data_IF_868155428692
#
_entry.id   IF_868155428692
#
_cell.length_a   1.000
_cell.length_b   1.000
_cell.length_c   1.000
_cell.angle_alpha   90.00
_cell.angle_beta   90.00
_cell.angle_gamma   90.00
#
_symmetry.space_group_name_H-M   'P 1'
#
loop_
_entity.id
_entity.type
_entity.pdbx_description
1 polymer ?
#
# COMPACT_ATOMS: atom_id res chain seq x y z
N UNK A 1 -18.14 -8.97 -4.46
CA UNK A 1 -17.37 -7.72 -3.73
C UNK A 1 -17.57 -6.54 -4.46
N UNK A 2 -17.57 -5.46 -4.50
CA UNK A 2 -17.95 -4.31 -5.35
C UNK A 2 -16.54 -3.64 -5.77
N UNK A 3 -16.30 -4.00 -7.24
CA UNK A 3 -14.96 -3.49 -7.61
C UNK A 3 -14.60 -2.24 -7.97
N UNK A 4 -16.08 -1.07 -7.69
CA UNK A 4 -15.89 0.13 -7.36
C UNK A 4 -15.32 0.98 -6.06
N UNK A 5 -15.72 0.13 -4.91
CA UNK A 5 -15.04 0.46 -3.81
C UNK A 5 -13.96 -0.27 -3.47
N UNK A 6 -13.31 -1.39 -3.80
CA UNK A 6 -11.69 -1.88 -3.91
C UNK A 6 -10.71 -1.11 -4.80
N UNK A 7 -11.48 -0.24 -5.66
CA UNK A 7 -10.80 0.64 -6.40
C UNK A 7 -10.34 1.95 -6.02
N UNK A 8 -11.56 2.68 -5.09
CA UNK A 8 -11.61 3.80 -4.27
C UNK A 8 -10.66 3.66 -3.01
N UNK A 9 -10.72 2.34 -2.47
CA UNK A 9 -9.72 1.97 -1.37
C UNK A 9 -8.07 2.02 -1.68
N UNK A 10 -7.94 1.40 -3.02
CA UNK A 10 -6.71 1.13 -3.29
C UNK A 10 -6.38 2.99 -3.64
N UNK A 11 -6.80 3.46 -4.13
CA UNK A 11 -6.15 4.71 -4.82
C UNK A 11 -6.30 5.62 -3.21
N UNK A 12 -7.02 5.28 -2.53
CA UNK A 12 -6.84 6.15 -0.89
C UNK A 12 -5.60 5.71 -0.43
N UNK A 13 -5.67 4.28 -0.34
CA UNK A 13 -4.03 3.74 0.46
C UNK A 13 -2.70 4.44 -0.19
N UNK A 14 -2.77 4.70 -2.03
CA UNK A 14 -1.83 5.42 -2.53
C UNK A 14 -1.48 6.43 -2.16
N UNK A 15 -2.57 7.69 -1.55
CA UNK A 15 -2.65 8.89 -1.33
C UNK A 15 -2.18 8.94 0.16
N UNK A 16 -2.50 8.28 0.85
CA UNK A 16 -1.86 7.72 2.53
C UNK A 16 -0.28 7.29 2.70
N UNK A 17 -0.10 6.62 1.76
CA UNK A 17 0.78 6.35 1.88
C UNK A 17 2.41 7.38 1.59
N UNK A 18 1.81 7.80 0.37
CA UNK A 18 2.23 9.14 -0.60
C UNK A 18 2.36 10.50 0.56
N UNK A 19 1.58 10.51 1.46
CA UNK A 19 1.96 11.27 2.63
C UNK A 19 2.51 11.04 3.49
N UNK A 20 2.45 9.70 4.38
CA UNK A 20 3.24 9.11 5.60
C UNK A 20 4.76 9.24 5.04
N UNK A 21 5.23 9.31 3.78
CA UNK A 21 6.92 9.47 3.70
C UNK A 21 7.41 10.43 3.87
N UNK A 22 6.29 12.13 3.98
CA UNK A 22 6.92 13.05 4.54
C UNK A 22 6.48 13.19 5.64
N UNK A 23 5.94 12.09 6.53
CA UNK A 23 5.55 12.56 8.07
C UNK A 23 6.02 11.46 8.73
N UNK A 24 6.88 10.66 8.27
CA UNK A 24 7.33 9.29 8.69
C UNK A 24 7.91 8.94 10.07
N UNK A 25 8.25 10.05 10.89
CA UNK A 25 8.78 10.16 12.20
C UNK A 25 7.58 10.62 13.26
N UNK A 26 5.99 10.47 12.74
CA UNK A 26 4.86 11.08 13.26
C UNK A 26 3.76 10.16 13.93
N UNK A 27 3.38 10.07 15.08
CA UNK A 27 2.49 9.00 15.56
C UNK A 27 1.51 8.73 14.83
N UNK A 28 0.71 9.54 14.00
CA UNK A 28 0.15 9.67 12.98
C UNK A 28 0.10 8.81 12.21
N UNK A 29 1.82 8.18 11.63
CA UNK A 29 2.18 7.63 10.56
C UNK A 29 2.18 6.11 11.30
N UNK A 30 2.68 5.93 12.43
CA UNK A 30 2.66 4.27 12.85
C UNK A 30 1.11 3.98 13.07
N UNK A 31 -0.29 4.88 13.51
CA UNK A 31 -1.18 4.68 13.64
C UNK A 31 -1.98 4.33 12.03
N UNK A 32 -1.78 4.99 11.40
CA UNK A 32 -2.24 4.88 9.83
C UNK A 32 -1.92 3.70 9.39
N UNK A 33 -0.26 3.01 9.82
CA UNK A 33 -0.38 1.73 9.01
C UNK A 33 -0.68 0.60 9.95
N UNK A 34 -1.13 0.86 11.29
CA UNK A 34 -1.80 -0.10 12.28
C UNK A 34 -3.28 -0.64 11.38
N UNK A 35 -4.01 0.91 11.11
CA UNK A 35 -5.36 0.79 10.18
C UNK A 35 -5.03 0.01 8.82
N UNK A 36 -4.27 0.24 8.07
CA UNK A 36 -4.20 -0.04 6.76
C UNK A 36 -3.82 -1.50 6.88
N UNK A 37 -2.48 -2.13 7.72
CA UNK A 37 -2.58 -3.27 8.04
C UNK A 37 -3.84 -4.56 8.43
N UNK A 38 -4.80 -3.89 9.47
CA UNK A 38 -5.66 -4.15 9.50
C UNK A 38 -6.80 -4.59 8.41
N UNK A 39 -6.77 -3.34 7.50
CA UNK A 39 -7.77 -3.27 6.13
C UNK A 39 -7.09 -4.55 5.15
N UNK A 40 -5.96 -4.49 5.14
CA UNK A 40 -5.23 -5.41 4.39
C UNK A 40 -5.46 -7.29 4.74
N UNK A 41 -5.82 -7.16 5.55
CA UNK A 41 -5.74 -8.65 6.20
C UNK A 41 -7.24 -9.09 6.28
N UNK A 42 -8.46 -8.41 6.41
CA UNK A 42 -9.65 -8.85 5.71
C UNK A 42 -9.98 -8.99 4.67
N UNK A 43 -11.06 -10.45 4.22
CA UNK A 43 -11.38 -10.45 3.12
C UNK A 43 -11.97 -9.59 1.95
N UNK A 44 -11.07 -9.16 1.20
CA UNK A 44 -11.19 -8.30 -0.04
C UNK A 44 -13.09 -8.45 -0.56
N UNK A 45 -13.64 -9.49 0.25
CA UNK A 45 -15.02 -9.65 -0.48
C UNK A 45 -15.67 -8.51 0.18
N UNK A 46 -15.15 -8.14 1.34
CA UNK A 46 -15.64 -7.50 2.47
C UNK A 46 -15.53 -6.03 2.95
N UNK A 47 -14.83 -5.79 1.97
CA UNK A 47 -13.98 -4.44 1.85
C UNK A 47 -15.28 -3.21 1.16
N UNK A 48 -15.52 -2.56 2.00
CA UNK A 48 -16.08 -1.14 2.27
C UNK A 48 -15.00 -0.37 1.82
N UNK A 49 -15.74 0.81 1.23
CA UNK A 49 -14.97 2.53 0.93
C UNK A 49 -15.30 2.84 2.18
N UNK A 50 -16.64 2.90 2.84
CA UNK A 50 -16.83 3.83 4.12
C UNK A 50 -16.52 3.24 5.43
N UNK A 51 -16.40 1.64 5.31
CA UNK A 51 -15.45 1.35 6.45
C UNK A 51 -14.18 1.25 6.76
N UNK A 52 -13.31 1.29 5.27
CA UNK A 52 -12.13 1.92 5.40
C UNK A 52 -11.74 3.69 5.85
N UNK A 53 -13.03 4.47 5.44
CA UNK A 53 -12.67 5.55 5.71
C UNK A 53 -12.84 5.94 7.10
N UNK A 54 -13.98 5.28 8.05
CA UNK A 54 -13.85 5.21 9.90
C UNK A 54 -12.75 4.54 10.37
N UNK A 55 -12.15 3.96 9.76
CA UNK A 55 -10.18 3.43 10.14
C UNK A 55 -9.47 4.54 10.28
N UNK A 56 -9.68 5.54 9.94
CA UNK A 56 -8.69 6.56 9.46
C UNK A 56 -9.68 8.39 10.05
N UNK A 57 -10.83 7.66 11.19
CA UNK A 57 -11.43 8.71 11.71
C UNK A 57 -10.71 9.66 12.89
N UNK A 58 -10.04 8.88 13.46
CA UNK A 58 -9.16 9.57 14.79
C UNK A 58 -7.68 9.50 14.78
N UNK A 59 -7.60 8.58 13.40
CA UNK A 59 -5.85 8.44 13.30
C UNK A 59 -5.53 8.32 12.01
N UNK A 60 -5.38 9.94 11.32
CA UNK A 60 -4.96 10.26 10.18
C UNK A 60 -3.82 11.48 9.64
N UNK A 61 -3.04 10.85 8.74
CA UNK A 61 -1.83 12.17 8.75
C UNK A 61 -1.85 13.64 7.65
N UNK A 62 -3.59 13.51 7.61
CA UNK A 62 -3.95 14.81 6.98
C UNK A 62 -4.83 15.89 8.23
N UNK A 63 -4.34 15.91 9.83
CA UNK A 63 -4.74 16.48 10.58
C UNK A 63 -6.15 17.17 11.03
N UNK A 64 -7.39 16.10 10.66
CA UNK A 64 -8.44 15.81 10.46
C UNK A 64 -9.14 15.04 9.89
N UNK A 65 -10.54 14.34 10.12
CA UNK A 65 -11.30 13.59 9.24
C UNK A 65 -11.89 14.17 7.86
N UNK A 66 -12.44 15.37 7.96
CA UNK A 66 -13.40 16.16 7.51
C UNK A 66 -12.01 16.41 6.08
N UNK A 67 -10.98 16.55 6.39
CA UNK A 67 -10.17 16.83 5.77
C UNK A 67 -9.40 15.99 4.55
N UNK A 68 -9.59 14.67 5.44
CA UNK A 68 -8.62 13.32 4.65
C UNK A 68 -10.45 13.19 3.91
N UNK A 69 -11.57 13.16 4.29
CA UNK A 69 -12.39 12.27 3.49
C UNK A 69 -12.86 13.38 2.07
N UNK A 70 -12.33 14.84 2.69
CA UNK A 70 -12.78 15.40 1.16
C UNK A 70 -11.31 15.26 0.28
N UNK A 71 -10.28 15.11 0.78
CA UNK A 71 -8.95 14.95 -0.25
C UNK A 71 -9.46 13.44 -0.85
N UNK A 72 -10.28 12.95 -0.20
CA UNK A 72 -10.26 10.80 -0.69
C UNK A 72 -11.40 11.10 -1.43
N UNK A 73 -12.37 11.97 -1.28
CA UNK A 73 -13.43 12.73 -2.59
C UNK A 73 -13.01 12.93 -3.49
N UNK A 74 -12.16 13.67 -3.45
CA UNK A 74 -11.55 14.53 -4.79
C UNK A 74 -10.90 13.56 -6.09
N UNK A 75 -10.17 12.98 -5.74
CA UNK A 75 -8.98 11.97 -5.79
C UNK A 75 -9.92 10.65 -6.42
N UNK A 76 -10.83 9.85 -5.59
CA UNK A 76 -12.00 9.01 -6.29
C UNK A 76 -13.16 9.45 -7.41
N UNK A 77 -13.25 10.88 -7.72
CA UNK A 77 -14.47 11.46 -8.71
C UNK A 77 -14.19 10.59 -9.85
N UNK A 78 -13.43 10.51 -10.46
CA UNK A 78 -12.58 9.65 -11.75
C UNK A 78 -12.33 8.21 -11.90
N UNK A 79 -12.52 7.42 -10.76
CA UNK A 79 -12.42 6.22 -10.34
C UNK A 79 -13.13 5.20 -11.44
N UNK A 80 -12.54 4.42 -11.86
CA UNK A 80 -13.73 3.46 -12.73
C UNK A 80 -13.23 1.70 -11.87
N UNK A 81 -13.76 0.94 -11.77
CA UNK A 81 -14.16 -0.69 -11.53
C UNK A 81 -12.68 -0.71 -11.48
N UNK A 82 -12.01 -1.53 -10.66
CA UNK A 82 -11.08 -2.32 -10.88
C UNK A 82 -11.04 -3.64 -11.72
N UNK A 83 -10.61 -4.43 -12.69
CA UNK A 83 -10.74 -5.71 -13.21
C UNK A 83 -9.37 -6.53 -12.56
N UNK A 84 -8.82 -6.44 -11.84
CA UNK A 84 -7.64 -6.68 -11.37
C UNK A 84 -7.03 -7.64 -10.19
N UNK A 85 -8.85 -8.33 -9.93
CA UNK A 85 -9.42 -8.88 -8.54
C UNK A 85 -8.03 -9.75 -8.08
N UNK A 86 -7.69 -11.01 -8.49
CA UNK A 86 -6.60 -11.93 -8.39
C UNK A 86 -5.43 -11.40 -7.91
N UNK A 87 -5.25 -10.32 -8.40
CA UNK A 87 -3.83 -9.35 -8.37
C UNK A 87 -3.95 -8.64 -6.86
N UNK A 88 -4.64 -8.08 -6.96
CA UNK A 88 -4.85 -7.49 -5.33
C UNK A 88 -5.10 -8.26 -4.63
N UNK A 89 -5.87 -9.43 -4.31
CA UNK A 89 -6.21 -10.12 -3.37
C UNK A 89 -4.41 -10.93 -3.21
N UNK A 90 -3.50 -10.81 -3.82
CA UNK A 90 -2.20 -11.80 -3.91
C UNK A 90 -1.34 -10.46 -3.36
N UNK A 91 -1.47 -9.33 -3.65
CA UNK A 91 -0.47 -8.43 -3.19
C UNK A 91 -1.11 -7.47 -1.72
N UNK A 92 -2.47 -7.85 -1.60
CA UNK A 92 -2.84 -7.18 -0.25
C UNK A 92 -2.36 -7.89 1.20
N UNK A 93 -1.77 -9.11 0.81
CA UNK A 93 -1.10 -10.07 1.68
C UNK A 93 0.05 -9.79 1.95
N UNK A 94 0.97 -9.34 0.55
CA UNK A 94 2.14 -8.71 0.35
C UNK A 94 2.17 -7.49 0.96
N UNK A 95 1.21 -6.79 1.26
CA UNK A 95 1.05 -5.23 1.48
C UNK A 95 1.23 -5.55 3.03
N UNK A 96 0.31 -6.10 3.76
CA UNK A 96 0.32 -6.62 5.01
C UNK A 96 1.64 -6.74 5.55
N UNK A 97 2.40 -7.63 5.31
CA UNK A 97 3.08 -7.66 5.76
C UNK A 97 4.34 -6.74 5.62
N UNK A 98 4.15 -6.02 4.70
CA UNK A 98 5.26 -4.81 4.22
C UNK A 98 4.80 -3.26 4.82
N UNK A 99 3.60 -3.43 6.00
CA UNK A 99 3.21 -2.43 6.73
C UNK A 99 3.69 -3.07 8.12
N UNK A 100 3.79 -4.36 8.08
CA UNK A 100 4.74 -4.71 9.67
C UNK A 100 5.86 -4.50 10.04
N UNK A 101 6.55 -4.43 8.82
CA UNK A 101 7.98 -4.18 8.28
C UNK A 101 8.13 -2.77 8.58
N UNK A 102 7.38 -1.43 8.06
CA UNK A 102 7.42 -0.25 8.06
C UNK A 102 6.87 0.11 9.69
N UNK A 103 6.09 -0.33 10.32
CA UNK A 103 5.84 -0.14 11.61
C UNK A 103 7.13 -0.80 12.66
N UNK A 104 8.11 -2.01 12.31
CA UNK A 104 9.36 -2.22 12.96
C UNK A 104 10.08 -1.22 12.87
N UNK A 105 10.26 -0.53 11.25
CA UNK A 105 11.52 0.52 11.17
C UNK A 105 11.09 1.69 11.49
N UNK A 106 9.53 2.54 12.16
CA UNK A 106 9.37 3.28 12.75
C UNK A 106 9.69 2.82 14.82
N UNK A 107 9.55 1.63 15.02
CA UNK A 107 9.84 1.65 16.32
C UNK A 107 11.23 1.62 16.94
N UNK A 108 11.75 1.49 15.41
CA UNK A 108 13.27 1.08 15.43
C UNK A 108 14.39 2.42 15.23
N UNK A 109 13.21 3.51 14.98
CA UNK A 109 13.58 5.10 14.71
C UNK A 109 14.36 5.09 13.19
N UNK A 110 14.04 4.33 12.66
CA UNK A 110 14.66 4.30 11.03
C UNK A 110 13.79 5.12 10.26
N UNK A 111 13.56 6.40 10.72
CA UNK A 111 12.74 6.76 9.48
C UNK A 111 13.20 7.33 8.26
N UNK A 112 14.27 7.51 7.92
CA UNK A 112 14.78 7.36 6.50
C UNK A 112 14.13 6.15 5.68
N UNK A 113 14.70 5.31 6.30
CA UNK A 113 14.31 3.84 5.71
C UNK A 113 12.64 3.57 5.59
N UNK A 114 12.01 3.99 6.86
CA UNK A 114 10.11 3.89 6.77
C UNK A 114 9.90 5.17 5.65
N UNK A 115 10.53 6.22 5.43
CA UNK A 115 10.20 7.44 4.00
C UNK A 115 10.36 6.27 3.02
N UNK A 116 12.01 5.83 2.49
CA UNK A 116 12.41 4.87 1.30
C UNK A 116 11.46 3.94 1.14
N UNK A 117 10.85 3.20 1.98
CA UNK A 117 9.54 2.30 2.41
C UNK A 117 8.29 2.52 1.59
N UNK A 118 7.65 3.40 2.47
CA UNK A 118 6.51 4.15 1.96
C UNK A 118 6.91 5.13 0.18
N UNK A 119 8.02 5.56 0.22
CA UNK A 119 7.84 5.97 -1.33
C UNK A 119 7.79 4.50 -2.84
N UNK A 120 8.61 3.89 -1.80
CA UNK A 120 8.45 2.70 -2.48
C UNK A 120 6.99 2.03 -2.99
N UNK A 121 6.22 2.09 -2.14
CA UNK A 121 4.89 1.39 -2.10
C UNK A 121 3.84 2.00 -2.10
N UNK A 122 3.77 3.64 -2.54
CA UNK A 122 2.94 4.20 -2.15
C UNK A 122 1.79 4.24 -3.65
N UNK A 123 2.48 3.63 -4.91
CA UNK A 123 2.21 3.55 -5.87
C UNK A 123 2.03 2.29 -6.65
N UNK A 124 2.06 1.09 -5.84
CA UNK A 124 1.38 -0.18 -5.89
C UNK A 124 0.02 0.03 -5.98
N UNK A 125 -0.95 0.04 -5.05
CA UNK A 125 -2.14 0.26 -4.49
C UNK A 125 -3.07 0.31 -5.97
N UNK A 126 -2.59 1.96 -6.65
CA UNK A 126 -3.09 2.50 -7.63
C UNK A 126 -2.81 1.39 -9.09
N UNK A 127 -1.18 1.16 -9.33
CA UNK A 127 -0.68 0.35 -10.14
C UNK A 127 -1.85 -1.12 -10.48
N UNK A 128 -2.46 -1.80 -9.31
CA UNK A 128 -3.14 -2.70 -9.51
C UNK A 128 -4.57 -2.52 -9.96
N UNK A 129 -5.01 -1.51 -9.99
CA UNK A 129 -6.37 -1.12 -9.92
C UNK A 129 -6.65 -1.62 -11.55
N UNK A 130 -5.89 -1.33 -12.67
CA UNK A 130 -5.94 -1.78 -14.19
C UNK A 130 -4.75 -3.00 -14.62
N UNK A 131 -5.63 -4.26 -14.72
CA UNK A 131 -4.76 -5.40 -15.29
C UNK A 131 -3.92 -5.20 -16.16
N UNK A 132 -4.29 -4.32 -17.38
CA UNK A 132 -3.23 -3.70 -18.86
C UNK A 132 -2.55 -2.82 -18.46
N UNK A 133 -2.56 -2.29 -17.43
CA UNK A 133 -1.19 -1.58 -16.63
C UNK A 133 -0.13 -1.98 -15.86
N UNK A 134 -0.48 -3.03 -15.52
CA UNK A 134 -0.03 -3.58 -14.15
C UNK A 134 1.26 -4.91 -14.82
N UNK A 135 2.30 -4.31 -14.84
CA UNK A 135 3.88 -5.30 -14.90
C UNK A 135 4.21 -5.55 -13.20
N UNK A 136 3.81 -6.49 -12.46
CA UNK A 136 5.09 -6.92 -11.40
C UNK A 136 6.40 -6.68 -11.73
N UNK A 137 6.95 -7.31 -12.70
CA UNK A 137 8.57 -7.07 -13.35
C UNK A 137 9.15 -5.42 -13.52
N UNK A 138 8.07 -5.26 -14.01
CA UNK A 138 8.58 -3.35 -13.87
C UNK A 138 8.26 -2.64 -12.44
N UNK A 139 7.12 -2.56 -11.71
CA UNK A 139 7.60 -2.40 -10.64
C UNK A 139 8.60 -3.01 -9.83
N UNK A 140 8.60 -4.12 -9.88
CA UNK A 140 10.43 -4.16 -8.92
C UNK A 140 11.56 -3.58 -9.66
N UNK A 141 11.56 -4.00 -10.69
CA UNK A 141 12.87 -3.19 -11.26
C UNK A 141 12.89 -1.90 -11.01
N UNK A 142 11.68 -1.19 -11.09
CA UNK A 142 11.62 0.42 -11.20
C UNK A 142 11.86 0.91 -9.64
N UNK A 143 10.78 0.76 -9.50
CA UNK A 143 10.33 1.20 -7.94
C UNK A 143 11.46 0.24 -6.62
N UNK A 144 11.95 -0.63 -6.83
CA UNK A 144 11.93 -1.74 -6.06
C UNK A 144 13.79 -1.50 -6.04
N UNK A 145 14.49 -2.11 -7.31
CA UNK A 145 15.62 -1.62 -7.70
C UNK A 145 16.59 -0.88 -6.91
N UNK A 146 16.03 0.42 -7.12
CA UNK A 146 16.94 1.54 -6.59
C UNK A 146 17.22 1.77 -5.30
N UNK A 147 16.36 1.28 -4.59
CA UNK A 147 16.19 0.78 -3.12
C UNK A 147 17.23 0.38 -1.95
N UNK A 148 16.85 -1.37 -3.23
CA UNK A 148 18.36 -2.07 -2.65
C UNK A 148 19.41 -1.37 -2.95
N UNK A 149 20.00 -0.97 -3.78
CA UNK A 149 21.23 -0.37 -3.83
C UNK A 149 21.53 0.78 -2.55
N UNK A 150 20.51 1.32 -2.33
CA UNK A 150 20.40 2.46 -1.43
C UNK A 150 20.64 1.51 0.22
N UNK A 151 20.25 0.73 0.13
CA UNK A 151 20.19 0.29 1.70
C UNK A 151 21.41 -0.73 1.80
N UNK A 152 22.22 -1.57 0.50
CA UNK A 152 22.81 -2.34 0.36
C UNK A 152 22.57 -3.42 1.43
N UNK A 153 21.37 -3.98 0.69
CA UNK A 153 20.44 -5.44 1.48
C UNK A 153 19.86 -6.15 0.82
N UNK A 154 19.23 -7.34 0.91
CA UNK A 154 18.35 -8.44 0.25
C UNK A 154 17.30 -7.69 1.17
N UNK A 155 16.96 -7.07 1.23
CA UNK A 155 15.57 -6.93 2.73
C UNK A 155 14.61 -7.31 1.04
N UNK A 156 14.37 -6.40 0.29
CA UNK A 156 13.41 -6.36 -0.44
C UNK A 156 13.45 -7.90 -1.16
N UNK A 157 14.52 -8.66 -1.56
CA UNK A 157 14.16 -9.83 -2.06
C UNK A 157 13.30 -11.06 -1.38
N UNK A 158 13.36 -10.62 -0.24
CA UNK A 158 12.23 -11.23 0.43
C UNK A 158 10.75 -11.29 -0.20
N UNK A 159 10.21 -9.77 -0.42
CA UNK A 159 8.88 -9.18 -0.93
C UNK A 159 8.56 -10.39 -2.21
N UNK A 160 9.94 -10.49 -3.06
CA UNK A 160 9.78 -10.50 -4.54
C UNK A 160 9.72 -12.07 -4.28
N UNK A 161 10.71 -12.53 -3.61
CA UNK A 161 10.13 -14.34 -3.55
C UNK A 161 9.00 -14.55 -3.09
N UNK A 162 8.58 -14.09 -1.75
CA UNK A 162 7.05 -14.20 -1.82
C UNK A 162 6.11 -13.85 -2.72
N UNK A 163 6.07 -13.13 -3.08
CA UNK A 163 5.42 -13.04 -4.59
C UNK A 163 5.48 -14.09 -5.77
N UNK A 164 6.28 -13.92 -5.77
CA UNK A 164 6.97 -14.96 -7.70
C UNK A 164 6.47 -16.72 -6.62
N UNK A 165 6.67 -16.88 -5.39
CA UNK A 165 6.73 -18.18 -5.18
C UNK A 165 4.96 -18.25 -4.82
N UNK A 166 3.89 -17.17 -4.74
CA UNK A 166 2.78 -17.30 -4.69
C UNK A 166 2.12 -17.51 -5.94
N UNK A 167 3.25 -17.11 -7.27
CA UNK A 167 2.41 -17.50 -8.44
C UNK A 167 2.54 -18.62 -9.19
N UNK A 168 3.02 -19.56 -7.95
CA UNK A 168 3.70 -20.94 -8.88
C UNK A 168 4.78 -20.74 -9.91
N UNK A 169 6.12 -21.61 -9.65
CA UNK A 169 7.16 -21.28 -10.12
C UNK A 169 7.70 -21.39 -11.47
N UNK A 170 6.55 -20.47 -11.97
CA UNK A 170 6.37 -19.79 -13.73
C UNK A 170 7.57 -18.63 -13.80
N UNK A 171 7.70 -17.73 -13.12
CA UNK A 171 8.75 -16.89 -12.98
C UNK A 171 10.47 -17.56 -12.84
N UNK A 172 11.27 -18.61 -13.31
CA UNK A 172 12.32 -18.67 -13.37
C UNK A 172 13.23 -17.45 -14.12
N UNK A 173 13.78 -16.28 -12.89
CA UNK A 173 14.18 -15.82 -13.74
C UNK A 173 15.24 -15.44 -12.36
#
# INVERSE_FOLDING_TARGET
MDKLEVAKILKSMTFLLAKMRFQSSSASTIETLNSLKCSLNEDINLWSYQNFLILFQDNNPYGGYNQLVESLNIINSNIFETDNVDEITRMTQLMSIVCEDAIKLYKEEKFKQLSDLLDVLHGLPEALISKDRWDPKIFWNVYFNPYKKRWNTDYFKIYKNKYFYNKGAEYNV
#
